data_IF_140946594911
#
_entry.id   IF_140946594911
#
_cell.length_a   1.000
_cell.length_b   1.000
_cell.length_c   1.000
_cell.angle_alpha   90.00
_cell.angle_beta   90.00
_cell.angle_gamma   90.00
#
_symmetry.space_group_name_H-M   'P 1'
#
loop_
_entity.id
_entity.type
_entity.pdbx_description
1 polymer ?
#
# COMPACT_ATOMS: atom_id res chain seq x y z
N UNK A 1 -17.88 10.60 6.97
CA UNK A 1 -19.24 10.03 6.79
C UNK A 1 -20.04 10.14 8.93
N UNK A 2 -18.77 8.72 9.28
CA UNK A 2 -19.34 8.72 10.52
C UNK A 2 -19.30 9.99 11.67
N UNK A 3 -19.21 10.92 11.36
CA UNK A 3 -19.19 12.38 12.24
C UNK A 3 -20.55 12.69 12.21
N UNK A 4 -21.12 12.90 10.65
CA UNK A 4 -22.12 13.57 10.22
C UNK A 4 -23.37 13.12 10.56
N UNK A 5 -23.04 11.48 10.73
CA UNK A 5 -23.78 10.41 11.26
C UNK A 5 -24.20 10.62 12.77
N UNK A 6 -23.15 10.80 13.62
CA UNK A 6 -23.19 10.85 14.97
C UNK A 6 -23.94 11.97 15.41
N UNK A 7 -23.54 13.29 14.49
CA UNK A 7 -24.23 14.74 14.34
C UNK A 7 -25.65 14.24 13.99
N UNK A 8 -26.26 13.63 13.19
CA UNK A 8 -27.39 13.90 13.06
C UNK A 8 -28.41 12.92 13.96
N UNK A 9 -27.56 11.70 14.59
CA UNK A 9 -28.39 11.14 15.27
C UNK A 9 -28.42 11.47 16.35
N UNK A 10 -27.12 12.72 17.45
CA UNK A 10 -27.69 13.53 18.40
C UNK A 10 -28.85 14.69 18.10
N UNK A 11 -28.96 14.93 16.92
CA UNK A 11 -29.79 16.42 16.86
C UNK A 11 -31.28 15.73 17.03
N UNK A 12 -31.64 14.19 16.05
CA UNK A 12 -32.69 13.22 16.47
C UNK A 12 -32.82 13.32 17.78
N UNK A 13 -32.00 12.90 18.81
CA UNK A 13 -32.01 12.74 20.28
C UNK A 13 -32.29 13.97 21.16
N UNK A 14 -31.92 15.18 20.34
CA UNK A 14 -32.06 16.51 21.10
C UNK A 14 -33.92 16.66 20.50
N UNK A 15 -34.24 16.67 19.51
CA UNK A 15 -35.45 16.53 19.04
C UNK A 15 -36.68 15.74 20.04
N UNK A 16 -36.34 14.81 20.15
CA UNK A 16 -37.28 13.64 20.85
C UNK A 16 -37.42 14.12 22.23
N UNK A 17 -36.13 14.72 23.38
CA UNK A 17 -36.19 14.99 24.60
C UNK A 17 -36.81 16.09 24.58
N UNK A 18 -36.75 17.67 23.14
CA UNK A 18 -37.63 18.08 23.25
C UNK A 18 -39.08 18.09 23.09
N UNK A 19 -39.30 17.03 22.22
CA UNK A 19 -40.85 16.73 22.27
C UNK A 19 -41.54 15.80 23.39
N UNK A 20 -40.63 15.10 24.32
CA UNK A 20 -41.41 14.60 25.03
C UNK A 20 -41.59 15.74 26.31
N UNK A 21 -40.32 16.60 26.92
CA UNK A 21 -40.11 17.58 27.74
C UNK A 21 -41.78 18.13 27.68
N UNK A 22 -42.51 18.50 26.46
CA UNK A 22 -43.38 19.45 26.03
C UNK A 22 -44.59 18.83 26.37
N UNK A 23 -44.44 17.41 26.26
CA UNK A 23 -45.96 16.22 26.33
C UNK A 23 -46.18 16.27 28.11
N UNK A 24 -44.75 16.52 28.76
CA UNK A 24 -44.48 16.43 30.17
C UNK A 24 -45.21 17.66 30.77
N UNK A 25 -44.82 18.74 30.22
CA UNK A 25 -45.25 19.93 30.71
C UNK A 25 -46.79 20.80 30.13
N UNK A 26 -47.46 19.43 29.47
CA UNK A 26 -48.94 19.24 29.15
C UNK A 26 -49.87 18.56 29.83
N UNK A 27 -48.97 17.64 30.15
CA UNK A 27 -49.63 17.11 31.52
C UNK A 27 -49.74 17.28 32.48
N UNK A 28 -48.92 18.27 33.27
CA UNK A 28 -48.70 18.99 34.56
C UNK A 28 -50.23 20.12 34.35
N UNK A 29 -50.54 20.70 33.63
CA UNK A 29 -51.59 21.44 33.21
C UNK A 29 -53.04 21.13 33.70
N UNK A 30 -53.11 21.37 35.15
CA UNK A 30 -54.37 20.97 35.27
C UNK A 30 -55.17 22.37 35.98
N UNK A 31 -56.77 22.48 35.36
CA UNK A 31 -57.41 23.58 35.98
C UNK A 31 -58.92 23.42 36.73
N UNK A 32 -59.05 24.14 37.74
CA UNK A 32 -60.43 23.57 38.55
C UNK A 32 -61.60 23.94 38.07
N UNK A 33 -61.97 24.56 36.79
CA UNK A 33 -62.99 25.46 35.88
C UNK A 33 -63.50 24.44 35.52
N UNK A 34 -64.87 23.63 35.80
CA UNK A 34 -64.80 22.38 34.07
C UNK A 34 -65.02 22.69 32.94
N UNK A 35 -65.87 24.36 32.88
CA UNK A 35 -65.31 24.56 30.94
C UNK A 35 -63.78 24.73 30.94
N UNK A 36 -63.10 25.26 31.78
CA UNK A 36 -62.04 25.01 30.82
C UNK A 36 -61.45 23.94 30.67
N UNK A 37 -61.38 22.94 32.24
CA UNK A 37 -60.87 21.65 31.86
C UNK A 37 -61.52 21.19 30.67
N UNK A 38 -62.54 21.18 29.87
CA UNK A 38 -63.17 20.91 28.51
C UNK A 38 -62.40 21.39 27.38
N UNK A 39 -62.08 22.46 27.65
CA UNK A 39 -61.05 23.10 26.68
C UNK A 39 -59.75 22.73 26.32
N UNK A 40 -59.25 22.22 27.83
CA UNK A 40 -57.47 21.78 28.03
C UNK A 40 -57.57 20.68 27.43
N UNK A 41 -58.55 19.44 27.44
CA UNK A 41 -58.42 18.52 27.41
C UNK A 41 -58.73 18.45 25.89
N UNK A 42 -59.60 19.01 25.28
CA UNK A 42 -59.52 18.91 23.63
C UNK A 42 -57.77 19.45 23.10
N UNK A 43 -57.04 20.40 23.62
CA UNK A 43 -56.25 20.52 23.17
C UNK A 43 -55.40 19.77 23.88
N UNK A 44 -55.16 19.18 24.55
CA UNK A 44 -54.33 17.99 25.34
C UNK A 44 -54.56 16.57 24.34
N UNK A 45 -55.77 16.42 23.79
CA UNK A 45 -56.16 15.37 23.07
C UNK A 45 -54.82 15.58 21.74
N UNK A 46 -55.51 16.83 21.23
CA UNK A 46 -54.89 17.28 19.92
C UNK A 46 -53.35 17.12 19.83
N UNK A 47 -52.72 17.95 20.74
CA UNK A 47 -51.15 18.13 20.84
C UNK A 47 -50.82 16.70 20.98
N UNK A 48 -51.36 16.15 21.70
CA UNK A 48 -50.72 14.81 21.98
C UNK A 48 -50.64 13.83 20.85
N UNK A 49 -51.66 14.01 19.82
CA UNK A 49 -51.77 13.05 18.69
C UNK A 49 -50.84 13.71 17.81
N UNK A 50 -51.06 14.74 17.69
CA UNK A 50 -49.92 15.66 17.10
C UNK A 50 -48.16 15.08 17.49
N UNK A 51 -47.54 15.24 18.53
CA UNK A 51 -46.90 14.22 19.21
C UNK A 51 -46.20 12.89 19.10
N UNK A 52 -47.43 12.38 18.78
CA UNK A 52 -47.39 10.66 18.88
C UNK A 52 -47.50 10.30 17.12
N UNK A 53 -48.13 11.10 15.98
CA UNK A 53 -47.39 11.10 14.89
C UNK A 53 -45.76 11.48 14.59
N UNK A 54 -45.84 12.70 15.01
CA UNK A 54 -44.31 12.95 15.27
C UNK A 54 -43.09 11.69 15.53
N UNK A 55 -43.30 11.37 17.26
CA UNK A 55 -42.70 10.92 17.52
C UNK A 55 -42.79 9.14 16.67
N UNK A 56 -43.84 8.76 16.25
CA UNK A 56 -43.97 7.37 15.33
C UNK A 56 -43.13 7.59 13.99
N UNK A 57 -43.41 8.50 13.36
CA UNK A 57 -42.29 8.78 12.23
C UNK A 57 -41.29 9.10 12.35
N UNK A 58 -40.53 9.81 13.62
CA UNK A 58 -39.29 9.78 14.13
C UNK A 58 -38.73 8.47 14.58
N UNK A 59 -39.45 7.79 14.76
CA UNK A 59 -38.78 5.79 15.18
C UNK A 59 -38.60 5.06 14.06
N UNK A 60 -39.69 5.25 13.05
CA UNK A 60 -39.48 4.87 11.45
C UNK A 60 -38.08 5.34 10.57
N UNK A 61 -37.84 6.73 10.94
CA UNK A 61 -36.79 7.37 10.39
C UNK A 61 -35.42 6.71 11.02
N UNK A 62 -35.42 6.63 12.24
CA UNK A 62 -34.20 6.23 12.92
C UNK A 62 -34.01 4.26 12.81
N UNK A 63 -34.55 4.00 12.67
CA UNK A 63 -34.79 2.58 12.14
C UNK A 63 -33.85 2.56 10.91
N UNK A 64 -34.70 3.17 10.01
CA UNK A 64 -34.13 3.01 8.94
C UNK A 64 -32.33 3.39 8.52
N UNK A 65 -32.48 4.53 9.70
CA UNK A 65 -30.97 5.00 9.60
C UNK A 65 -30.05 4.00 10.65
N UNK A 66 -30.20 3.19 10.84
CA UNK A 66 -29.73 1.95 11.98
C UNK A 66 -29.54 1.12 11.24
N UNK A 67 -30.55 0.53 10.30
CA UNK A 67 -30.10 -0.38 9.29
C UNK A 67 -29.16 0.06 8.51
N UNK A 68 -28.98 1.20 8.05
CA UNK A 68 -28.18 1.22 7.02
C UNK A 68 -26.50 1.58 7.03
N UNK A 69 -26.51 1.64 8.49
CA UNK A 69 -25.28 2.01 8.78
C UNK A 69 -25.39 0.08 9.28
N UNK A 70 -25.97 -0.45 9.68
CA UNK A 70 -25.59 -2.27 10.22
C UNK A 70 -25.11 -2.54 8.35
N UNK A 71 -25.97 -2.31 7.31
CA UNK A 71 -26.01 -2.75 6.16
C UNK A 71 -24.17 -2.12 5.58
N UNK A 72 -23.80 -1.24 6.02
CA UNK A 72 -22.70 -0.52 5.23
C UNK A 72 -21.42 -0.95 5.99
N UNK A 73 -21.76 -1.72 7.80
CA UNK A 73 -20.53 -1.90 8.34
C UNK A 73 -20.36 -3.72 7.69
N UNK A 74 -21.70 -4.18 7.06
CA UNK A 74 -21.30 -5.50 6.92
C UNK A 74 -20.61 -5.62 5.73
N UNK A 75 -21.16 -4.69 4.70
CA UNK A 75 -20.28 -4.87 2.98
C UNK A 75 -18.97 -4.26 3.42
N UNK A 76 -18.51 -3.33 4.51
CA UNK A 76 -16.97 -3.02 4.31
C UNK A 76 -16.10 -4.41 5.46
N UNK A 77 -16.85 -4.96 6.47
CA UNK A 77 -16.69 -6.22 6.95
C UNK A 77 -16.40 -7.65 6.04
N UNK A 78 -17.39 -7.32 4.50
CA UNK A 78 -17.25 -8.27 3.66
C UNK A 78 -15.74 -7.97 2.70
N UNK A 79 -16.12 -6.59 2.70
CA UNK A 79 -14.62 -6.56 1.70
C UNK A 79 -13.57 -6.51 2.25
N UNK A 80 -13.27 -6.56 3.90
CA UNK A 80 -11.96 -6.83 4.57
C UNK A 80 -11.58 -7.97 4.74
N UNK A 81 -13.06 -8.78 4.69
CA UNK A 81 -12.47 -10.44 4.49
C UNK A 81 -12.45 -10.83 3.11
N UNK A 82 -13.09 -10.20 1.90
CA UNK A 82 -12.52 -10.50 0.74
C UNK A 82 -10.82 -10.03 0.26
N UNK A 83 -10.74 -9.27 0.66
CA UNK A 83 -9.45 -8.28 0.49
C UNK A 83 -8.35 -9.16 1.73
N UNK A 84 -8.78 -9.76 2.88
CA UNK A 84 -7.88 -10.44 3.80
C UNK A 84 -7.91 -11.98 2.95
N UNK A 85 -9.00 -12.69 2.29
CA UNK A 85 -9.01 -13.79 1.45
C UNK A 85 -7.99 -13.93 0.46
N UNK A 86 -8.01 -12.60 -0.43
CA UNK A 86 -7.35 -12.53 -1.47
C UNK A 86 -5.94 -12.05 -0.75
N UNK A 87 -4.85 -11.76 0.37
CA UNK A 87 -3.92 -11.31 0.46
C UNK A 87 -3.72 -12.95 1.04
N UNK A 88 -4.32 -13.58 1.98
CA UNK A 88 -4.05 -15.16 2.50
C UNK A 88 -3.76 -15.95 0.98
N UNK A 89 -4.51 -15.43 -0.20
CA UNK A 89 -4.72 -16.21 -1.61
C UNK A 89 -3.11 -15.71 -2.06
N UNK A 90 -2.76 -14.81 -2.04
CA UNK A 90 -1.47 -14.32 -2.54
C UNK A 90 -0.42 -14.76 -1.96
N UNK A 91 -0.36 -15.05 -0.49
CA UNK A 91 0.70 -15.47 0.36
C UNK A 91 0.72 -17.19 0.21
N UNK A 92 0.22 -17.74 0.20
CA UNK A 92 -0.64 -19.17 -0.24
C UNK A 92 -0.40 -19.96 -1.78
N UNK A 93 -0.24 -19.15 -2.19
CA UNK A 93 -0.06 -19.11 -3.74
C UNK A 93 1.20 -18.88 -4.25
N UNK A 94 1.96 -18.70 -3.61
CA UNK A 94 3.10 -18.69 -3.63
C UNK A 94 4.36 -17.65 -4.22
N UNK A 95 4.05 -16.60 -4.29
CA UNK A 95 4.21 -15.13 -4.65
C UNK A 95 5.86 -15.06 -4.19
N UNK A 96 5.12 -15.42 -2.62
CA UNK A 96 6.60 -15.41 -1.53
C UNK A 96 7.07 -16.67 -1.01
N UNK A 97 7.27 -17.81 -1.66
CA UNK A 97 7.45 -18.70 -1.32
C UNK A 97 7.68 -19.58 -2.05
N UNK A 98 7.62 -19.81 -3.48
CA UNK A 98 8.28 -20.07 -4.80
C UNK A 98 9.53 -19.92 -4.44
N UNK A 99 10.69 -20.62 -4.01
CA UNK A 99 12.37 -20.68 -4.23
C UNK A 99 12.18 -20.21 -5.76
N UNK A 100 12.45 -19.04 -5.48
CA UNK A 100 13.05 -18.58 -7.38
C UNK A 100 14.40 -19.02 -7.47
N UNK A 101 14.58 -20.04 -8.05
CA UNK A 101 15.50 -20.86 -8.37
C UNK A 101 16.46 -19.97 -9.40
N UNK A 102 17.10 -19.44 -8.61
CA UNK A 102 18.08 -18.32 -9.49
C UNK A 102 18.55 -19.13 -10.81
N UNK A 103 18.41 -18.87 -11.97
CA UNK A 103 18.90 -18.83 -13.05
C UNK A 103 20.30 -19.26 -13.35
N UNK A 104 21.87 -19.78 -13.80
CA UNK A 104 22.83 -19.80 -14.16
C UNK A 104 22.57 -18.33 -15.53
N UNK A 105 23.44 -17.49 -14.94
CA UNK A 105 23.49 -16.41 -16.13
C UNK A 105 24.37 -17.25 -17.14
N UNK A 106 24.23 -16.88 -18.72
CA UNK A 106 25.19 -17.11 -19.64
C UNK A 106 25.08 -16.16 -20.26
N UNK A 107 26.23 -15.94 -20.66
CA UNK A 107 27.42 -14.67 -22.05
C UNK A 107 25.80 -14.25 -22.46
N UNK A 108 25.49 -12.65 -22.58
CA UNK A 108 25.01 -12.07 -23.42
C UNK A 108 23.50 -12.89 -23.46
N UNK A 109 22.79 -13.44 -22.38
CA UNK A 109 21.36 -13.12 -22.25
C UNK A 109 20.36 -12.49 -21.86
N UNK A 110 21.11 -10.95 -21.74
CA UNK A 110 20.22 -9.64 -21.19
C UNK A 110 21.27 -9.56 -22.33
N UNK A 111 21.74 -9.29 -23.22
CA UNK A 111 22.04 -8.85 -24.84
C UNK A 111 22.48 -7.00 -23.82
N UNK A 112 23.30 -6.78 -22.80
CA UNK A 112 23.21 -5.96 -22.28
C UNK A 112 24.20 -4.68 -22.87
N UNK A 113 25.14 -5.02 -24.08
CA UNK A 113 25.22 -4.41 -25.03
C UNK A 113 24.76 -3.52 -26.16
N UNK A 114 23.33 -4.69 -26.63
CA UNK A 114 22.27 -3.89 -27.34
C UNK A 114 21.05 -2.50 -26.64
N UNK A 115 21.55 -2.41 -25.29
CA UNK A 115 20.86 -2.00 -24.50
C UNK A 115 21.00 -0.55 -24.59
N UNK A 116 20.25 0.67 -24.71
CA UNK A 116 20.37 1.95 -24.93
C UNK A 116 21.22 2.66 -24.16
N UNK A 117 21.96 2.42 -23.28
CA UNK A 117 23.08 2.80 -22.27
C UNK A 117 22.98 4.32 -22.50
N UNK A 118 23.57 5.09 -23.90
CA UNK A 118 23.33 6.11 -24.03
C UNK A 118 22.05 7.14 -24.10
N UNK A 119 20.87 6.37 -24.16
CA UNK A 119 20.08 7.91 -23.76
C UNK A 119 19.28 7.64 -22.51
N UNK A 120 19.95 6.69 -22.04
CA UNK A 120 19.95 7.17 -19.91
C UNK A 120 20.82 7.63 -19.83
N UNK A 121 21.95 7.69 -20.09
CA UNK A 121 22.88 8.87 -19.59
C UNK A 121 22.07 10.35 -20.00
N UNK A 122 21.69 9.98 -21.20
CA UNK A 122 21.44 11.86 -21.74
C UNK A 122 19.99 12.08 -21.41
N UNK A 123 19.10 11.10 -20.99
CA UNK A 123 17.47 11.15 -20.00
C UNK A 123 17.55 12.04 -19.37
N UNK A 124 16.49 13.34 -19.23
CA UNK A 124 16.35 14.32 -18.11
C UNK A 124 14.92 13.73 -17.51
N UNK A 125 14.57 13.13 -18.24
CA UNK A 125 12.70 12.79 -17.61
C UNK A 125 13.17 11.54 -16.73
N UNK A 126 12.76 11.99 -15.40
CA UNK A 126 12.51 11.25 -14.29
C UNK A 126 11.86 9.80 -14.61
N UNK A 127 10.40 9.95 -15.49
CA UNK A 127 9.93 9.04 -15.37
C UNK A 127 10.09 8.27 -16.60
N UNK A 128 10.98 8.80 -17.56
CA UNK A 128 12.24 7.49 -18.69
C UNK A 128 13.15 6.74 -18.16
N UNK A 129 13.32 7.55 -16.49
CA UNK A 129 14.46 6.54 -15.86
C UNK A 129 13.99 5.73 -15.27
N UNK A 130 12.79 6.28 -14.47
CA UNK A 130 12.03 4.98 -13.65
C UNK A 130 11.51 3.99 -14.78
N UNK A 131 11.16 4.15 -15.40
CA UNK A 131 10.83 3.12 -16.61
C UNK A 131 12.11 2.06 -17.08
N UNK A 132 12.97 2.49 -17.13
CA UNK A 132 14.09 1.88 -17.19
C UNK A 132 14.84 1.07 -16.21
N UNK A 133 14.59 1.80 -15.14
CA UNK A 133 14.62 0.48 -13.81
C UNK A 133 13.77 -0.73 -13.29
N UNK A 134 12.61 -0.47 -13.39
CA UNK A 134 11.64 -1.43 -14.03
C UNK A 134 11.87 -2.26 -14.90
N UNK A 135 12.16 -1.76 -16.46
CA UNK A 135 12.77 -3.00 -17.24
C UNK A 135 13.58 -3.92 -17.03
N UNK A 136 14.67 -3.19 -15.87
CA UNK A 136 16.36 -4.02 -15.42
C UNK A 136 15.69 -4.76 -14.76
N UNK A 137 15.09 -3.89 -13.92
CA UNK A 137 14.58 -4.91 -12.39
C UNK A 137 13.54 -6.31 -13.14
N UNK A 138 12.63 -6.33 -13.95
CA UNK A 138 12.72 -7.42 -14.68
C UNK A 138 12.84 -8.37 -15.14
N UNK A 139 13.97 -7.94 -16.10
CA UNK A 139 14.75 -8.65 -17.29
C UNK A 139 15.82 -9.54 -16.26
N UNK A 140 16.31 -8.78 -15.19
CA UNK A 140 17.24 -9.33 -14.31
C UNK A 140 16.84 -9.97 -12.88
N UNK A 141 15.65 -10.14 -12.61
CA UNK A 141 14.92 -10.86 -11.92
C UNK A 141 15.20 -12.51 -12.50
N UNK A 142 15.14 -13.42 -13.32
CA UNK A 142 15.56 -14.79 -12.85
C UNK A 142 17.08 -15.14 -12.67
N UNK A 143 17.79 -14.12 -12.46
CA UNK A 143 19.42 -14.36 -12.56
C UNK A 143 19.89 -13.71 -10.85
N UNK A 144 19.12 -13.18 -10.15
CA UNK A 144 19.09 -12.22 -9.14
C UNK A 144 18.20 -12.81 -8.20
N UNK A 145 16.76 -12.98 -8.54
CA UNK A 145 15.82 -13.13 -7.68
C UNK A 145 15.33 -12.33 -7.80
N UNK A 146 14.11 -11.93 -6.74
CA UNK A 146 13.30 -10.54 -6.36
C UNK A 146 14.24 -9.48 -6.03
N UNK A 147 14.14 -8.61 -7.18
CA UNK A 147 15.68 -7.23 -7.03
C UNK A 147 15.08 -6.14 -7.42
N UNK A 148 15.13 -4.99 -6.70
CA UNK A 148 15.11 -3.66 -7.51
C UNK A 148 16.41 -3.13 -8.05
N UNK A 149 16.38 -2.48 -9.29
CA UNK A 149 17.73 -1.87 -10.00
C UNK A 149 17.21 -0.12 -9.55
N UNK A 150 18.43 0.29 -9.59
CA UNK A 150 18.47 1.90 -9.29
C UNK A 150 19.55 2.38 -10.20
N UNK A 151 19.08 3.16 -10.65
CA UNK A 151 20.48 3.81 -11.60
C UNK A 151 20.57 5.27 -11.59
N UNK A 152 21.82 5.72 -10.95
CA UNK A 152 22.23 6.81 -10.17
C UNK A 152 22.94 7.26 -11.09
N UNK A 153 22.89 8.27 -11.70
CA UNK A 153 23.16 9.55 -12.93
C UNK A 153 24.28 10.40 -12.15
N UNK A 154 25.48 10.84 -12.41
CA UNK A 154 26.38 11.42 -12.25
C UNK A 154 26.27 12.69 -13.23
N UNK A 155 25.47 13.81 -13.10
CA UNK A 155 25.30 14.89 -14.40
C UNK A 155 26.86 15.65 -14.52
N UNK A 156 27.71 15.69 -13.56
CA UNK A 156 29.13 15.97 -13.43
C UNK A 156 29.76 15.63 -15.03
N UNK A 157 29.91 14.04 -14.65
CA UNK A 157 30.87 13.13 -15.49
C UNK A 157 30.24 12.43 -16.27
N UNK A 158 28.95 12.89 -16.48
CA UNK A 158 28.07 11.43 -17.54
C UNK A 158 28.13 10.36 -17.25
N UNK A 159 28.02 9.62 -15.74
CA UNK A 159 28.27 8.53 -15.90
C UNK A 159 26.86 7.89 -14.56
N UNK A 160 27.23 6.97 -14.78
CA UNK A 160 25.92 6.07 -14.10
C UNK A 160 26.74 5.05 -12.92
N UNK A 161 25.90 4.81 -12.13
CA UNK A 161 25.92 3.81 -10.85
C UNK A 161 24.77 3.08 -10.95
N UNK A 162 24.67 1.86 -11.07
CA UNK A 162 24.06 0.92 -11.46
C UNK A 162 23.76 -0.24 -9.69
N UNK A 163 22.59 0.61 -8.87
CA UNK A 163 22.65 -0.48 -7.65
C UNK A 163 21.58 -1.52 -8.27
N UNK A 164 21.79 -2.51 -7.13
CA UNK A 164 21.10 -3.94 -7.45
C UNK A 164 20.62 -4.16 -6.14
N UNK A 165 19.66 -4.56 -5.60
CA UNK A 165 18.96 -4.81 -4.52
C UNK A 165 18.12 -5.96 -4.47
N UNK A 166 18.53 -7.27 -4.00
CA UNK A 166 17.86 -8.30 -4.18
C UNK A 166 17.70 -8.64 -2.81
N UNK A 167 15.98 -9.38 -2.38
CA UNK A 167 15.67 -9.66 -1.73
C UNK A 167 15.71 -11.12 -1.63
N UNK A 168 15.78 -12.07 -0.42
CA UNK A 168 15.21 -12.75 0.07
C UNK A 168 15.69 -14.73 -0.48
N UNK A 169 16.82 -13.79 -0.73
CA UNK A 169 17.78 -15.55 -1.73
C UNK A 169 17.65 -16.71 -0.32
N UNK A 170 17.66 -17.55 -0.66
CA UNK A 170 18.33 -19.21 0.33
C UNK A 170 19.97 -18.94 -0.44
N UNK A 171 20.57 -19.91 0.37
CA UNK A 171 22.29 -19.75 0.19
C UNK A 171 22.74 -20.60 -0.92
N UNK A 172 21.89 -21.36 -1.48
CA UNK A 172 22.09 -22.16 -2.76
C UNK A 172 21.79 -21.09 -3.92
N UNK A 173 20.50 -20.40 -4.08
CA UNK A 173 20.48 -18.74 -4.71
C UNK A 173 21.71 -17.82 -4.85
N UNK A 174 22.27 -17.69 -3.54
CA UNK A 174 23.04 -16.56 -3.49
C UNK A 174 24.53 -17.03 -4.04
N UNK A 175 24.70 -18.47 -3.79
CA UNK A 175 26.27 -18.62 -4.52
C UNK A 175 26.12 -18.62 -5.97
N UNK A 176 24.83 -19.26 -6.56
CA UNK A 176 24.39 -18.75 -7.96
C UNK A 176 24.46 -17.27 -8.65
N UNK A 177 23.81 -16.92 -7.68
CA UNK A 177 23.47 -15.06 -8.06
C UNK A 177 25.14 -14.39 -8.14
N UNK A 178 25.94 -14.69 -6.84
CA UNK A 178 26.89 -14.44 -6.82
C UNK A 178 28.32 -14.61 -7.79
N UNK A 179 28.16 -15.61 -8.41
CA UNK A 179 28.29 -16.12 -9.73
C UNK A 179 28.49 -15.61 -10.88
N UNK A 180 26.73 -14.81 -10.99
CA UNK A 180 26.16 -14.52 -12.50
C UNK A 180 26.67 -12.32 -11.97
N UNK A 181 26.72 -12.12 -10.39
CA UNK A 181 27.73 -10.97 -10.69
C UNK A 181 29.01 -10.85 -11.48
N UNK A 182 29.54 -11.91 -11.46
CA UNK A 182 31.12 -11.97 -11.81
C UNK A 182 30.80 -12.00 -13.69
N UNK A 183 29.96 -12.94 -14.04
CA UNK A 183 30.20 -12.37 -15.86
C UNK A 183 29.35 -11.71 -16.32
N UNK A 184 28.15 -10.51 -15.12
CA UNK A 184 27.65 -9.34 -15.57
C UNK A 184 28.26 -8.23 -15.54
N UNK A 185 29.32 -8.68 -14.71
CA UNK A 185 30.48 -7.06 -14.67
C UNK A 185 31.37 -7.48 -15.62
N UNK A 186 31.57 -8.46 -16.24
CA UNK A 186 32.17 -8.72 -17.32
C UNK A 186 31.57 -8.58 -18.81
N UNK A 187 30.53 -8.48 -19.17
CA UNK A 187 29.08 -8.28 -19.88
C UNK A 187 29.29 -6.53 -19.99
N UNK A 188 29.56 -5.97 -18.83
CA UNK A 188 28.92 -4.58 -18.52
C UNK A 188 30.22 -3.83 -18.33
N UNK A 189 31.32 -4.36 -18.67
CA UNK A 189 32.71 -3.64 -18.68
C UNK A 189 33.02 -2.94 -20.07
N UNK A 190 32.55 -3.47 -21.10
CA UNK A 190 32.80 -2.58 -22.17
C UNK A 190 32.01 -1.26 -22.22
N UNK A 191 31.00 -0.95 -21.74
CA UNK A 191 30.61 0.34 -21.67
C UNK A 191 30.93 0.84 -20.74
N UNK A 192 31.59 2.58 -21.53
CA UNK A 192 32.03 3.66 -20.85
C UNK A 192 31.15 4.07 -20.01
N UNK A 193 30.19 4.17 -20.05
CA UNK A 193 29.30 4.84 -19.17
C UNK A 193 28.92 4.69 -18.02
N UNK A 194 28.99 3.03 -17.60
CA UNK A 194 28.96 2.72 -16.41
C UNK A 194 30.53 2.51 -15.27
N UNK A 195 30.28 3.85 -14.71
CA UNK A 195 31.63 3.84 -13.48
C UNK A 195 31.13 2.84 -12.64
N UNK A 196 30.25 2.10 -11.88
CA UNK A 196 30.08 1.48 -10.70
C UNK A 196 29.09 0.94 -10.56
N UNK A 197 28.99 -0.46 -9.58
CA UNK A 197 27.85 -1.41 -9.89
C UNK A 197 28.28 -1.69 -8.09
N UNK A 198 26.88 -1.86 -7.90
CA UNK A 198 26.47 -2.30 -6.44
C UNK A 198 25.75 -2.96 -6.57
N UNK A 199 25.75 -4.46 -5.78
CA UNK A 199 25.04 -5.06 -5.69
C UNK A 199 24.83 -6.05 -4.06
N UNK A 200 23.55 -5.13 -3.53
CA UNK A 200 23.40 -5.35 -2.26
C UNK A 200 22.47 -7.09 -2.18
N UNK A 201 23.33 -8.14 -1.32
CA UNK A 201 22.07 -8.83 -1.72
C UNK A 201 21.48 -9.38 -0.45
N UNK A 202 20.33 -10.10 0.20
CA UNK A 202 19.79 -10.18 1.70
C UNK A 202 19.65 -11.40 1.09
N UNK A 203 20.14 -12.23 2.13
CA UNK A 203 20.21 -14.18 1.83
C UNK A 203 19.90 -14.58 3.07
N UNK A 204 19.11 -15.50 3.16
CA UNK A 204 18.94 -16.52 4.42
C UNK A 204 20.06 -17.84 4.23
N UNK A 205 21.17 -17.88 5.14
CA UNK A 205 22.09 -18.64 5.00
C UNK A 205 22.12 -20.32 5.93
N UNK A 206 22.59 -21.30 6.00
CA UNK A 206 22.31 -22.79 6.06
C UNK A 206 22.20 -22.97 7.56
N UNK A 207 21.80 -21.43 8.04
CA UNK A 207 21.27 -21.54 10.02
C UNK A 207 20.29 -20.68 9.41
N UNK A 208 19.52 -20.96 8.48
CA UNK A 208 18.04 -20.44 8.19
C UNK A 208 18.41 -18.57 9.05
N UNK A 209 19.18 -17.95 9.55
CA UNK A 209 20.09 -16.76 9.60
C UNK A 209 19.90 -16.08 8.36
N UNK A 210 19.11 -14.24 8.65
CA UNK A 210 19.34 -13.26 7.78
C UNK A 210 20.51 -13.05 7.47
N UNK A 211 21.20 -12.95 6.42
CA UNK A 211 22.72 -12.40 5.91
C UNK A 211 22.93 -10.99 4.92
N UNK A 212 23.53 -10.59 4.91
CA UNK A 212 23.48 -9.63 4.22
C UNK A 212 24.89 -9.37 3.48
N UNK A 213 25.48 -9.31 2.09
CA UNK A 213 26.43 -9.43 1.27
C UNK A 213 26.48 -8.36 0.20
N UNK A 214 27.18 -7.37 0.13
CA UNK A 214 27.54 -6.06 -0.47
C UNK A 214 28.63 -6.97 -1.52
N UNK A 215 28.72 -6.61 -2.65
CA UNK A 215 29.65 -6.60 -4.37
C UNK A 215 29.63 -5.51 -4.51
N UNK A 216 30.28 -4.65 -4.58
CA UNK A 216 31.11 -3.32 -5.55
C UNK A 216 32.31 -3.92 -6.53
N UNK A 217 31.75 -3.04 -7.58
CA UNK A 217 32.38 -3.11 -8.53
C UNK A 217 32.43 -1.64 -9.27
N UNK A 218 33.89 -1.14 -8.89
CA UNK A 218 34.11 0.13 -9.45
C UNK A 218 35.57 0.63 -10.77
N UNK A 219 35.26 1.54 -11.67
CA UNK A 219 36.21 2.03 -12.56
C UNK A 219 36.78 2.92 -12.13
N UNK A 220 38.09 2.98 -11.99
CA UNK A 220 38.55 4.08 -11.61
C UNK A 220 38.97 5.27 -12.40
N UNK A 221 38.82 5.20 -13.69
CA UNK A 221 38.97 5.32 -15.46
C UNK A 221 38.59 4.95 -16.30
N UNK A 222 37.74 6.26 -17.13
CA UNK A 222 36.85 5.83 -17.93
C UNK A 222 37.14 4.62 -19.20
N UNK A 223 38.91 4.46 -19.07
CA UNK A 223 39.49 3.71 -20.37
C UNK A 223 39.94 2.05 -19.18
N UNK A 224 39.85 2.41 -17.62
CA UNK A 224 40.03 0.95 -17.24
C UNK A 224 38.91 -0.11 -17.40
N UNK A 225 38.78 -1.23 -16.42
CA UNK A 225 38.13 -2.31 -16.53
C UNK A 225 37.10 -1.95 -15.36
N UNK A 226 36.39 -3.15 -14.73
CA UNK A 226 35.50 -2.50 -14.05
C UNK A 226 36.45 -3.96 -12.77
N UNK A 227 36.94 -2.79 -11.71
CA UNK A 227 37.77 -3.81 -10.83
C UNK A 227 36.48 -3.87 -9.21
N UNK A 228 36.91 -5.27 -8.95
CA UNK A 228 36.06 -5.62 -7.32
C UNK A 228 36.61 -4.90 -6.65
N UNK A 229 35.97 -4.28 -5.71
CA UNK A 229 36.23 -3.83 -4.33
C UNK A 229 35.72 -4.95 -3.46
N UNK A 230 36.96 -5.01 -2.52
CA UNK A 230 36.81 -5.85 -1.57
C UNK A 230 36.61 -4.91 -0.30
N UNK A 231 35.18 -4.76 -0.16
CA UNK A 231 34.76 -4.01 1.26
C UNK A 231 34.88 -4.62 2.36
N UNK A 232 36.43 -4.01 3.13
CA UNK A 232 36.78 -4.70 4.21
C UNK A 232 35.76 -4.72 5.74
N UNK A 233 35.24 -5.89 5.83
CA UNK A 233 34.50 -6.02 7.26
C UNK A 233 34.48 -5.07 8.43
#
# INVERSE_FOLDING_TARGET
MMIVMVILVALLLAFFSYQLYVRVQLESLDSDNPKMKRKINFYKHQENNRSLIFLMAGTVMFSLLFAGVFYNQNVLRQETKDLELKVEEIKSSGAGSSSITVESYKENALKLTEFPWNKVVESRDATALTNYEIQLSRDWQPFFGEINATILKSNNTKSLTLSIFSSSLRDQGFETAEKNVEVFAKELAPIKEITMLDFNFTYRDKTNTLSKKAIVYSRPSKEGNLEKIELEK
#
